data_IF_194173596367
#
_entry.id   IF_194173596367
#
_cell.length_a   1.000
_cell.length_b   1.000
_cell.length_c   1.000
_cell.angle_alpha   90.00
_cell.angle_beta   90.00
_cell.angle_gamma   90.00
#
_symmetry.space_group_name_H-M   'P 1'
#
loop_
_entity.id
_entity.type
_entity.pdbx_description
1 polymer ?
#
# COMPACT_ATOMS: atom_id res chain seq x y z
N UNK A 1 59.83 1.50 -4.53
CA UNK A 1 58.72 0.37 -3.86
C UNK A 1 59.36 -1.06 -3.55
N UNK A 2 59.79 -0.86 -2.42
CA UNK A 2 59.74 -2.44 -2.20
C UNK A 2 58.72 -3.28 -2.47
N UNK A 3 58.86 -4.85 -2.81
CA UNK A 3 57.89 -5.70 -2.59
C UNK A 3 57.23 -5.43 -1.19
N UNK A 4 57.26 -5.92 0.00
CA UNK A 4 56.67 -5.70 1.14
C UNK A 4 55.68 -4.28 1.24
N UNK A 5 56.16 -3.08 0.90
CA UNK A 5 55.81 -1.79 0.29
C UNK A 5 54.23 -2.26 -0.19
N UNK A 6 54.41 -2.27 -1.61
CA UNK A 6 53.54 -2.46 -2.36
C UNK A 6 52.56 -3.80 -1.59
N UNK A 7 52.58 -5.01 -1.43
CA UNK A 7 52.00 -5.72 -0.46
C UNK A 7 51.06 -5.26 0.37
N UNK A 8 51.54 -4.45 1.77
CA UNK A 8 50.87 -4.05 2.95
C UNK A 8 50.17 -3.11 2.01
N UNK A 9 50.60 -2.04 1.07
CA UNK A 9 49.97 -0.62 0.74
C UNK A 9 48.57 -1.72 -0.31
N UNK A 10 48.48 -2.74 -1.12
CA UNK A 10 47.31 -3.08 -1.66
C UNK A 10 46.92 -3.78 -0.28
N UNK A 11 47.12 -4.47 0.43
CA UNK A 11 46.54 -5.33 1.62
C UNK A 11 45.56 -4.13 2.51
N UNK A 12 46.43 -2.69 2.93
CA UNK A 12 45.58 -1.54 3.20
C UNK A 12 44.16 -1.32 2.82
N UNK A 13 44.77 -1.17 1.43
CA UNK A 13 43.61 -0.63 0.00
C UNK A 13 42.72 -1.23 0.13
N UNK A 14 42.98 -2.90 0.02
CA UNK A 14 41.49 -4.41 0.32
C UNK A 14 40.84 -3.95 1.75
N UNK A 15 41.49 -3.65 2.69
CA UNK A 15 40.29 -3.35 3.84
C UNK A 15 40.00 -2.10 4.21
N UNK A 16 40.64 -1.40 3.58
CA UNK A 16 39.50 0.21 3.45
C UNK A 16 38.40 -0.02 2.25
N UNK A 17 38.90 -0.81 1.04
CA UNK A 17 37.07 -0.74 0.36
C UNK A 17 36.47 -1.70 1.37
N UNK A 18 36.68 -2.51 2.34
CA UNK A 18 35.65 -3.42 2.38
C UNK A 18 34.52 -3.13 3.07
N UNK A 19 33.26 -3.27 3.27
CA UNK A 19 32.19 -2.98 4.00
C UNK A 19 32.51 -2.83 5.42
N UNK A 20 33.33 -3.73 6.13
CA UNK A 20 34.09 -3.86 7.70
C UNK A 20 34.43 -2.44 7.83
N UNK A 21 35.09 -2.02 6.84
CA UNK A 21 36.02 -0.46 7.86
C UNK A 21 34.97 0.57 7.30
N UNK A 22 34.01 0.22 6.77
CA UNK A 22 32.90 1.57 6.65
C UNK A 22 31.77 1.59 7.03
N UNK A 23 31.36 0.22 7.87
CA UNK A 23 30.60 -0.17 8.72
C UNK A 23 30.35 0.84 9.63
N UNK A 24 28.83 1.58 10.38
CA UNK A 24 28.64 2.33 11.10
C UNK A 24 27.43 1.97 12.10
N UNK A 25 27.21 2.53 13.16
CA UNK A 25 25.85 2.15 14.18
C UNK A 25 24.34 2.00 13.37
N UNK A 26 24.41 3.14 12.73
CA UNK A 26 23.22 2.81 11.69
C UNK A 26 22.91 2.03 10.41
N UNK A 27 23.96 1.62 9.91
CA UNK A 27 23.88 0.43 8.90
C UNK A 27 23.37 -0.80 9.91
N UNK A 28 24.27 -1.48 10.99
CA UNK A 28 23.55 -2.44 11.49
C UNK A 28 22.52 -2.48 12.01
N UNK A 29 21.75 -1.42 12.55
CA UNK A 29 20.46 -1.15 12.77
C UNK A 29 19.81 -1.39 11.86
N UNK A 30 19.62 -0.76 10.84
CA UNK A 30 18.96 -0.99 9.14
C UNK A 30 18.88 -2.19 8.72
N UNK A 31 20.39 -3.07 8.94
CA UNK A 31 20.40 -4.83 8.81
C UNK A 31 19.57 -5.04 9.79
N UNK A 32 19.68 -5.29 10.89
CA UNK A 32 18.70 -5.69 12.09
C UNK A 32 17.03 -5.37 11.83
N UNK A 33 16.72 -4.48 10.98
CA UNK A 33 15.67 -4.13 10.57
C UNK A 33 14.97 -4.78 9.67
N UNK A 34 15.89 -4.64 9.02
CA UNK A 34 15.92 -5.73 7.53
C UNK A 34 15.65 -7.30 7.81
N UNK A 35 16.23 -7.60 8.34
CA UNK A 35 16.18 -9.13 8.67
C UNK A 35 15.42 -9.39 9.93
N UNK A 36 14.41 -8.47 10.32
CA UNK A 36 13.48 -8.40 11.33
C UNK A 36 12.39 -8.49 10.11
N UNK A 37 11.93 -7.38 9.14
CA UNK A 37 10.88 -7.48 8.55
C UNK A 37 10.96 -9.32 7.72
N UNK A 38 11.94 -9.50 7.23
CA UNK A 38 11.94 -11.38 6.79
C UNK A 38 11.43 -12.06 7.87
N UNK A 39 11.72 -11.57 9.30
CA UNK A 39 11.81 -13.15 9.99
C UNK A 39 10.13 -12.76 10.25
N UNK A 40 9.60 -11.08 10.83
CA UNK A 40 7.67 -11.39 10.42
C UNK A 40 7.08 -11.81 9.51
N UNK A 41 7.55 -11.79 8.24
CA UNK A 41 6.96 -12.31 7.05
C UNK A 41 7.05 -13.59 7.13
N UNK A 42 8.24 -14.70 7.27
CA UNK A 42 8.47 -15.63 7.18
C UNK A 42 7.68 -16.55 8.41
N UNK A 43 7.70 -16.22 10.10
CA UNK A 43 7.33 -16.78 11.01
C UNK A 43 5.96 -15.81 11.36
N UNK A 44 5.18 -15.07 11.07
CA UNK A 44 4.13 -14.41 11.31
C UNK A 44 3.01 -14.17 10.20
N UNK A 45 3.70 -14.11 9.24
CA UNK A 45 3.03 -14.84 7.91
C UNK A 45 2.38 -13.19 7.52
N UNK A 46 3.08 -12.10 7.87
CA UNK A 46 2.78 -10.36 7.52
C UNK A 46 2.89 -10.51 6.22
N UNK A 47 2.06 -10.38 5.00
CA UNK A 47 2.63 -9.99 3.93
C UNK A 47 3.64 -9.94 3.30
N UNK A 48 4.20 -11.78 3.05
CA UNK A 48 5.56 -12.05 2.99
C UNK A 48 6.06 -11.68 1.60
N UNK A 49 5.07 -12.06 0.72
CA UNK A 49 5.50 -11.35 -0.44
C UNK A 49 6.10 -10.22 -0.79
N UNK A 50 5.57 -9.15 -0.32
CA UNK A 50 5.84 -7.77 0.11
C UNK A 50 7.48 -7.64 1.15
N UNK A 51 6.84 -7.83 2.51
CA UNK A 51 7.98 -7.68 3.46
C UNK A 51 9.56 -8.34 3.21
N UNK A 52 9.34 -9.75 2.35
CA UNK A 52 10.81 -10.44 2.38
C UNK A 52 11.66 -9.35 1.02
N UNK A 53 10.99 -9.45 0.12
CA UNK A 53 11.68 -7.87 -0.95
C UNK A 53 12.41 -6.66 -0.08
N UNK A 54 10.97 -5.97 0.41
CA UNK A 54 11.44 -5.08 1.37
C UNK A 54 12.44 -5.43 2.10
N UNK A 55 12.90 -6.40 2.90
CA UNK A 55 13.79 -7.00 3.84
C UNK A 55 14.76 -6.87 3.57
N UNK A 56 15.02 -7.74 2.31
CA UNK A 56 16.26 -7.55 1.70
C UNK A 56 16.49 -6.91 0.83
N UNK A 57 15.68 -6.05 0.54
CA UNK A 57 16.53 -4.70 -0.04
C UNK A 57 17.12 -3.29 0.95
N UNK A 58 16.55 -3.65 2.34
CA UNK A 58 17.09 -2.47 3.32
C UNK A 58 18.18 -3.40 3.89
N UNK A 59 18.28 -4.42 3.92
CA UNK A 59 19.85 -4.79 4.30
C UNK A 59 20.60 -4.75 3.05
N UNK A 60 20.24 -4.76 1.73
CA UNK A 60 21.20 -4.12 0.29
C UNK A 60 21.32 -3.04 0.37
N UNK A 61 20.77 -2.28 0.93
CA UNK A 61 20.48 -0.87 1.04
C UNK A 61 21.68 -0.03 2.08
N UNK A 62 21.74 -1.04 3.02
CA UNK A 62 22.54 -0.62 4.20
C UNK A 62 24.09 -1.49 4.10
N UNK A 63 24.39 -1.73 2.80
CA UNK A 63 25.61 -2.46 2.74
C UNK A 63 26.99 -1.59 2.45
N UNK A 64 27.03 -0.95 3.35
CA UNK A 64 28.29 0.06 3.19
C UNK A 64 30.01 0.04 2.60
N UNK A 65 29.59 0.99 1.48
CA UNK A 65 31.01 0.52 0.92
C UNK A 65 31.50 2.10 0.30
N UNK A 66 32.59 2.27 -0.39
CA UNK A 66 33.37 3.57 -0.84
C UNK A 66 32.87 4.04 -1.78
N UNK A 67 32.21 4.94 -1.41
CA UNK A 67 31.94 5.56 -2.81
C UNK A 67 32.40 6.34 -3.56
N UNK A 68 33.91 6.36 -3.27
CA UNK A 68 34.63 7.25 -3.84
C UNK A 68 35.55 6.29 -4.83
N UNK A 69 35.46 5.05 -4.81
CA UNK A 69 36.08 3.99 -5.50
C UNK A 69 35.41 4.17 -7.07
N UNK A 70 34.22 4.83 -7.12
CA UNK A 70 33.90 4.50 -8.42
C UNK A 70 33.11 3.04 -9.14
N UNK A 71 32.70 2.91 -8.07
CA UNK A 71 32.02 1.38 -8.31
C UNK A 71 30.75 1.09 -9.42
N UNK A 72 30.22 2.24 -9.31
CA UNK A 72 28.80 2.14 -10.11
C UNK A 72 27.59 1.02 -9.30
N UNK A 73 27.54 0.47 -7.77
CA UNK A 73 26.81 -0.48 -7.49
C UNK A 73 26.31 0.29 -6.37
N UNK A 74 25.53 0.92 -6.07
CA UNK A 74 24.74 2.22 -5.20
C UNK A 74 23.33 2.59 -5.69
N UNK A 75 22.82 2.36 -4.88
CA UNK A 75 21.03 2.65 -5.20
C UNK A 75 20.93 4.41 -6.15
N UNK A 76 22.00 5.15 -5.50
CA UNK A 76 21.43 6.47 -6.35
C UNK A 76 22.91 7.05 -6.86
N UNK A 77 23.80 5.83 -7.32
CA UNK A 77 24.74 5.67 -8.48
C UNK A 77 23.87 5.55 -9.71
N UNK A 78 24.77 6.38 -10.78
CA UNK A 78 23.84 6.34 -12.14
C UNK A 78 24.51 5.35 -12.51
N UNK A 79 23.88 4.41 -13.59
CA UNK A 79 24.33 3.37 -14.41
C UNK A 79 24.63 1.82 -13.76
N UNK A 80 24.45 2.07 -11.97
CA UNK A 80 24.37 0.63 -10.90
C UNK A 80 23.10 0.31 -11.68
N UNK A 81 22.90 -1.18 -11.60
CA UNK A 81 22.08 -1.88 -11.80
C UNK A 81 21.24 -1.67 -10.57
N UNK A 82 21.04 -1.52 -9.43
CA UNK A 82 19.90 -0.70 -8.73
C UNK A 82 19.49 0.09 -8.93
N UNK A 83 20.21 0.99 -9.26
CA UNK A 83 19.61 2.18 -9.91
C UNK A 83 18.85 1.97 -10.89
N UNK A 84 19.31 1.59 -12.15
CA UNK A 84 18.50 1.24 -12.91
C UNK A 84 16.92 0.65 -12.77
N UNK A 85 16.78 -0.42 -11.67
CA UNK A 85 15.82 -0.96 -11.65
C UNK A 85 15.43 0.31 -10.31
N UNK A 86 15.44 1.14 -9.33
CA UNK A 86 15.13 2.32 -8.79
C UNK A 86 14.57 3.07 -9.87
N UNK A 87 14.59 3.36 -11.09
CA UNK A 87 13.92 4.02 -11.85
C UNK A 87 12.17 3.72 -12.33
N UNK A 88 11.91 2.68 -12.04
CA UNK A 88 10.80 2.04 -11.69
C UNK A 88 9.86 2.81 -10.96
N UNK A 89 10.33 2.90 -9.59
CA UNK A 89 10.17 3.12 -8.48
C UNK A 89 9.91 4.92 -9.13
N UNK A 90 10.96 6.13 -9.28
CA UNK A 90 11.64 7.32 -9.15
C UNK A 90 10.47 8.00 -10.14
N UNK A 91 10.28 6.68 -11.54
CA UNK A 91 9.48 7.21 -12.27
C UNK A 91 7.83 7.44 -12.29
N UNK A 92 7.77 6.18 -11.49
CA UNK A 92 6.76 5.59 -10.94
C UNK A 92 5.66 4.79 -11.79
N UNK A 93 6.04 3.91 -12.22
CA UNK A 93 5.37 2.95 -13.26
C UNK A 93 5.31 1.47 -12.88
N UNK A 94 6.03 1.36 -11.62
CA UNK A 94 6.01 0.06 -11.05
C UNK A 94 4.45 -0.23 -10.33
N UNK A 95 3.85 1.17 -9.51
CA UNK A 95 2.62 1.24 -9.26
C UNK A 95 1.16 0.76 -9.62
N UNK A 96 1.61 1.59 -11.05
CA UNK A 96 0.24 1.34 -12.20
C UNK A 96 0.48 -0.23 -12.75
N UNK A 97 1.61 -1.27 -13.06
CA UNK A 97 1.79 -2.52 -13.21
C UNK A 97 0.99 -3.04 -12.14
N UNK A 98 1.18 -2.92 -10.73
CA UNK A 98 0.74 -3.25 -9.99
C UNK A 98 -1.11 -3.11 -9.84
N UNK A 99 -1.29 -1.84 -10.00
CA UNK A 99 -2.53 -2.04 -10.37
C UNK A 99 -3.09 -2.84 -10.98
N UNK A 100 -3.01 -2.87 -12.46
CA UNK A 100 -3.09 -4.02 -13.51
C UNK A 100 -3.43 -5.16 -13.02
N UNK A 101 -2.63 -6.07 -12.21
CA UNK A 101 -2.59 -6.90 -11.38
C UNK A 101 -4.12 -6.96 -10.36
N UNK A 102 -4.07 -5.99 -9.32
CA UNK A 102 -4.91 -5.95 -8.83
C UNK A 102 -6.27 -5.81 -9.50
N UNK A 103 -6.59 -5.17 -10.45
CA UNK A 103 -7.55 -5.25 -11.27
C UNK A 103 -8.16 -6.51 -11.76
N UNK A 104 -7.00 -7.14 -12.20
CA UNK A 104 -7.15 -8.38 -13.19
C UNK A 104 -7.42 -9.53 -12.08
N UNK A 105 -7.17 -9.35 -10.61
CA UNK A 105 -7.79 -10.05 -9.90
C UNK A 105 -8.81 -9.67 -9.07
N UNK A 106 -9.21 -8.76 -9.24
CA UNK A 106 -10.56 -7.90 -8.42
C UNK A 106 -11.83 -8.54 -8.58
N UNK A 107 -12.80 -8.67 -8.24
CA UNK A 107 -14.31 -9.05 -8.36
C UNK A 107 -15.21 -7.75 -8.29
N UNK A 108 -15.49 -6.22 -9.44
CA UNK A 108 -16.58 -5.90 -9.08
C UNK A 108 -17.68 -6.06 -8.91
N UNK A 109 -18.33 -7.58 -8.48
CA UNK A 109 -19.58 -7.82 -8.44
C UNK A 109 -20.62 -7.48 -7.18
N UNK A 110 -19.69 -7.25 -6.40
CA UNK A 110 -20.12 -6.81 -4.91
C UNK A 110 -20.63 -5.16 -5.19
N UNK A 111 -19.57 -4.50 -5.89
CA UNK A 111 -20.05 -2.94 -5.75
C UNK A 111 -21.01 -2.72 -7.08
N UNK A 112 -20.79 -3.70 -7.87
CA UNK A 112 -22.02 -3.44 -9.09
C UNK A 112 -23.79 -3.52 -8.27
N UNK A 113 -23.54 -4.75 -7.81
CA UNK A 113 -24.71 -5.32 -6.93
C UNK A 113 -25.37 -4.04 -5.91
N UNK A 114 -24.80 -3.67 -5.55
CA UNK A 114 -25.03 -2.23 -4.46
C UNK A 114 -24.11 -1.49 -4.42
N UNK A 115 -24.41 -0.45 -5.51
CA UNK A 115 -23.26 1.13 -5.49
C UNK A 115 -23.24 1.71 -4.27
N UNK A 116 -24.17 1.64 -3.65
CA UNK A 116 -24.04 2.31 -1.74
C UNK A 116 -22.76 2.14 -1.46
N UNK A 117 -22.23 0.63 -1.54
CA UNK A 117 -21.19 0.69 -0.97
C UNK A 117 -19.67 1.47 -1.29
N UNK A 118 -20.03 2.36 -2.69
CA UNK A 118 -18.54 2.88 -2.38
C UNK A 118 -18.36 4.30 -1.59
N UNK A 119 -19.92 4.55 -1.23
CA UNK A 119 -19.34 5.96 0.03
C UNK A 119 -19.06 4.99 1.05
N UNK A 120 -18.80 4.45 1.63
CA UNK A 120 -18.03 3.58 2.40
C UNK A 120 -16.42 3.52 1.70
N UNK A 121 -16.49 3.11 1.39
CA UNK A 121 -15.20 3.33 0.39
C UNK A 121 -14.64 4.78 0.47
N UNK A 122 -15.14 5.93 -0.09
CA UNK A 122 -15.21 7.13 -0.20
C UNK A 122 -14.96 7.44 1.30
N UNK A 123 -16.01 7.43 2.20
CA UNK A 123 -15.60 7.24 3.68
C UNK A 123 -14.19 7.09 5.13
N UNK A 124 -13.82 6.08 4.14
CA UNK A 124 -12.69 5.47 4.56
C UNK A 124 -11.24 6.72 4.35
N UNK A 125 -11.50 7.53 2.95
CA UNK A 125 -10.52 8.45 2.68
C UNK A 125 -10.21 9.33 3.35
N UNK A 126 -11.45 9.70 4.81
CA UNK A 126 -11.20 10.48 5.50
C UNK A 126 -9.61 10.34 6.14
N UNK A 127 -9.47 9.46 6.26
CA UNK A 127 -8.42 8.74 7.39
C UNK A 127 -6.70 9.39 6.30
N UNK A 128 -6.97 9.26 4.63
CA UNK A 128 -5.98 10.59 4.20
C UNK A 128 -6.10 11.69 4.43
N UNK A 129 -7.21 12.79 3.75
CA UNK A 129 -7.67 13.91 4.10
C UNK A 129 -7.22 14.47 5.74
N UNK A 130 -7.79 13.75 7.20
CA UNK A 130 -7.27 14.23 8.17
C UNK A 130 -5.94 13.61 8.36
N UNK A 131 -5.39 13.08 8.03
CA UNK A 131 -3.71 12.86 8.53
C UNK A 131 -3.26 14.21 7.64
N UNK A 132 -3.18 14.14 6.21
CA UNK A 132 -2.84 15.79 5.70
C UNK A 132 -3.01 16.72 6.31
N UNK A 133 -4.60 17.59 7.31
CA UNK A 133 -4.08 18.44 7.98
C UNK A 133 -3.47 18.36 9.10
N UNK A 134 -2.96 17.11 9.78
CA UNK A 134 -2.49 17.00 10.63
C UNK A 134 -0.82 16.95 10.54
N UNK A 135 -0.54 16.47 9.31
CA UNK A 135 1.02 16.66 8.77
C UNK A 135 1.34 18.01 8.59
N UNK A 136 0.40 19.03 8.36
CA UNK A 136 0.31 20.45 8.02
C UNK A 136 0.80 21.23 9.18
N UNK A 137 -0.26 20.84 10.14
CA UNK A 137 0.32 21.46 11.56
C UNK A 137 1.16 20.99 12.57
N UNK A 138 1.82 19.40 12.08
CA UNK A 138 2.79 19.26 12.57
C UNK A 138 4.45 19.85 11.73
N UNK A 139 4.20 20.91 11.01
CA UNK A 139 4.91 21.24 10.01
C UNK A 139 5.71 21.00 9.06
N UNK A 140 5.42 19.95 8.70
CA UNK A 140 5.74 19.01 7.04
C UNK A 140 5.37 20.57 5.88
N UNK A 141 5.56 20.31 4.86
CA UNK A 141 5.52 20.74 3.52
C UNK A 141 4.18 20.19 2.79
N UNK A 142 3.12 21.30 2.47
CA UNK A 142 2.09 20.28 1.70
C UNK A 142 2.28 19.40 0.69
N UNK A 143 3.51 19.00 -0.26
CA UNK A 143 3.84 18.13 -0.30
C UNK A 143 4.55 16.63 0.27
N UNK A 144 5.23 16.72 1.27
CA UNK A 144 5.34 15.94 2.30
C UNK A 144 4.42 15.61 2.73
N UNK A 145 3.33 15.96 3.12
CA UNK A 145 2.17 15.59 3.80
C UNK A 145 1.26 15.35 3.28
N UNK A 146 1.20 15.51 2.25
CA UNK A 146 0.23 14.31 1.07
C UNK A 146 0.69 13.11 0.94
N UNK A 147 2.43 13.34 0.96
CA UNK A 147 2.84 12.16 0.75
C UNK A 147 3.09 11.02 1.95
N UNK A 148 2.72 11.63 3.04
CA UNK A 148 2.58 11.07 4.35
C UNK A 148 1.21 10.59 4.77
N UNK A 149 -0.35 11.37 4.26
CA UNK A 149 -1.11 11.23 4.14
C UNK A 149 -1.90 10.18 3.87
N UNK A 150 -1.37 9.73 2.32
CA UNK A 150 -1.81 8.56 1.71
C UNK A 150 -1.57 7.51 2.49
N UNK A 151 -0.79 7.07 3.15
CA UNK A 151 -0.36 5.53 4.16
C UNK A 151 -1.90 5.83 4.54
N UNK A 152 -3.09 6.68 5.12
CA UNK A 152 -4.14 6.27 5.54
C UNK A 152 -4.81 5.17 5.08
N UNK A 153 -4.91 5.13 3.63
CA UNK A 153 -5.49 4.60 1.93
C UNK A 153 -5.09 3.34 2.51
N UNK A 154 -4.29 2.62 2.91
CA UNK A 154 -3.63 1.09 3.30
C UNK A 154 -3.43 0.78 1.76
N UNK A 155 -2.83 1.49 1.22
CA UNK A 155 -2.45 1.31 -0.10
C UNK A 155 -0.89 1.63 -0.69
N UNK A 156 -0.23 0.39 -0.59
CA UNK A 156 1.90 0.61 -0.70
C UNK A 156 1.82 0.87 -1.63
N UNK A 157 1.34 0.59 -3.03
CA UNK A 157 1.74 1.24 -4.20
C UNK A 157 1.28 2.65 -4.91
N UNK A 158 -0.33 2.88 -3.66
CA UNK A 158 -0.04 4.31 -3.97
C UNK A 158 0.45 5.27 -3.48
N UNK A 159 0.69 4.64 -2.79
CA UNK A 159 1.70 5.53 -1.36
C UNK A 159 2.93 5.81 -2.09
N UNK A 160 3.61 4.60 -2.66
CA UNK A 160 4.79 4.86 -3.65
C UNK A 160 4.41 5.57 -4.77
N UNK A 161 3.43 5.72 -5.73
CA UNK A 161 3.03 6.76 -6.55
C UNK A 161 3.05 7.75 -6.09
N UNK A 162 2.60 8.13 -5.29
CA UNK A 162 2.15 9.78 -4.72
C UNK A 162 3.35 9.75 -3.88
N UNK A 163 3.94 9.46 -3.71
CA UNK A 163 5.58 10.05 -2.43
C UNK A 163 6.53 10.22 -3.92
N UNK A 164 6.60 9.10 -4.69
CA UNK A 164 7.73 9.37 -5.67
C UNK A 164 7.76 10.92 -6.79
N UNK A 165 6.37 11.28 -6.93
CA UNK A 165 5.86 12.34 -7.23
C UNK A 165 6.06 13.81 -6.19
N UNK A 166 5.78 13.78 -5.22
CA UNK A 166 5.59 14.81 -4.27
C UNK A 166 6.26 15.10 -3.30
N UNK A 167 7.03 13.76 -2.67
CA UNK A 167 8.41 13.89 -1.25
C UNK A 167 9.10 12.79 -1.68
N UNK A 168 10.07 12.63 -3.20
CA UNK A 168 11.04 11.46 -2.86
C UNK A 168 11.97 11.33 -1.80
N UNK A 169 12.27 12.34 -1.16
CA UNK A 169 13.25 12.47 -0.18
C UNK A 169 12.45 11.49 1.03
N UNK A 170 11.38 11.28 1.20
CA UNK A 170 10.38 10.62 1.85
C UNK A 170 10.25 9.49 1.88
N UNK A 171 10.18 9.21 0.25
CA UNK A 171 9.46 7.51 -0.01
C UNK A 171 9.41 6.88 0.28
N UNK A 172 11.07 6.23 0.65
CA UNK A 172 11.64 5.51 1.50
C UNK A 172 11.18 4.70 3.37
N UNK A 173 10.65 6.07 3.85
CA UNK A 173 10.21 6.06 4.99
C UNK A 173 8.81 6.27 5.00
N UNK A 174 7.45 6.85 3.97
CA UNK A 174 6.50 6.51 3.28
C UNK A 174 6.17 5.06 2.81
N UNK A 175 6.64 4.49 1.99
CA UNK A 175 6.78 3.22 1.64
C UNK A 175 6.60 2.16 2.88
N UNK A 176 7.93 1.75 3.53
CA UNK A 176 8.12 1.11 4.80
C UNK A 176 6.96 1.60 5.37
N UNK A 177 6.60 2.32 6.02
CA UNK A 177 5.68 2.87 6.74
C UNK A 177 3.98 1.95 6.46
N UNK A 178 3.98 2.52 5.18
CA UNK A 178 2.47 1.96 4.34
C UNK A 178 2.48 0.46 4.14
N UNK A 179 3.31 -0.53 3.87
CA UNK A 179 3.60 -1.74 3.99
C UNK A 179 3.60 -2.58 5.74
N UNK A 180 4.37 -2.01 6.55
CA UNK A 180 4.33 -1.95 8.08
C UNK A 180 2.89 -2.08 8.36
N UNK A 181 1.99 -1.20 8.48
CA UNK A 181 0.58 -0.75 8.65
C UNK A 181 -0.36 -2.39 7.93
N UNK A 182 -0.16 -2.53 6.35
CA UNK A 182 -0.87 -3.36 6.03
C UNK A 182 -0.41 -4.51 6.61
N UNK A 183 0.70 -4.93 6.85
CA UNK A 183 0.90 -6.19 7.69
C UNK A 183 0.69 -5.93 9.56
N UNK A 184 -0.05 -5.18 9.63
CA UNK A 184 -0.22 -4.93 10.65
C UNK A 184 -2.12 -4.34 11.05
N UNK A 185 -2.58 -4.48 9.62
CA UNK A 185 -4.05 -4.96 9.66
C UNK A 185 -4.95 -5.54 10.45
N UNK A 186 -4.35 -7.20 10.51
CA UNK A 186 -5.30 -7.85 11.36
C UNK A 186 -5.11 -8.00 13.13
N UNK A 187 -4.12 -7.20 13.14
CA UNK A 187 -4.39 -6.71 14.74
C UNK A 187 -4.59 -5.35 15.35
N UNK A 188 -4.98 -4.36 14.36
CA UNK A 188 -5.15 -2.84 14.63
C UNK A 188 -6.92 -3.08 14.21
N UNK A 189 -7.20 -3.54 13.46
CA UNK A 189 -8.36 -3.41 13.19
C UNK A 189 -9.66 -3.87 13.71
N UNK A 190 -9.14 -5.32 14.26
CA UNK A 190 -10.32 -5.59 15.63
C UNK A 190 -10.38 -5.08 16.67
N UNK A 191 -9.48 -4.26 16.95
CA UNK A 191 -9.85 -3.67 18.24
C UNK A 191 -10.92 -2.32 18.03
N UNK A 192 -10.41 -1.48 16.35
CA UNK A 192 -11.17 -0.37 16.55
C UNK A 192 -12.59 -0.89 16.15
N UNK A 193 -13.04 -2.42 15.94
CA UNK A 193 -14.05 -2.47 15.27
C UNK A 193 -14.97 -2.77 16.67
N UNK A 194 -14.33 -3.12 17.37
CA UNK A 194 -14.92 -3.90 18.61
C UNK A 194 -14.86 -2.42 19.81
N UNK A 195 -14.04 -1.41 19.69
CA UNK A 195 -14.10 -0.55 20.43
C UNK A 195 -15.91 -0.02 19.92
N UNK A 196 -15.74 0.65 18.65
CA UNK A 196 -17.00 1.84 17.79
C UNK A 196 -18.50 0.65 17.42
N UNK A 197 -18.23 -0.83 17.82
CA UNK A 197 -19.36 -1.63 17.50
C UNK A 197 -20.30 -2.47 18.83
N UNK A 198 -21.66 -2.44 18.38
CA UNK A 198 -22.02 -3.38 20.00
C UNK A 198 -22.31 -4.94 19.06
N UNK A 199 -22.63 -5.51 20.01
CA UNK A 199 -22.75 -7.10 19.68
C UNK A 199 -24.22 -7.25 18.48
N UNK A 200 -24.86 -6.38 19.13
CA UNK A 200 -26.45 -6.38 18.16
C UNK A 200 -25.98 -5.55 16.99
N UNK A 201 -25.08 -4.93 16.75
CA UNK A 201 -24.79 -4.50 15.78
C UNK A 201 -23.73 -5.62 14.94
N UNK A 202 -22.78 -6.26 15.67
CA UNK A 202 -22.23 -7.28 14.86
C UNK A 202 -22.70 -8.09 14.02
N UNK A 203 -24.01 -8.61 14.58
CA UNK A 203 -24.41 -9.53 14.12
C UNK A 203 -25.73 -9.48 13.36
N UNK A 204 -25.77 -8.19 12.71
CA UNK A 204 -26.78 -7.83 11.71
C UNK A 204 -26.33 -8.34 10.22
N UNK A 205 -27.44 -9.69 9.94
CA UNK A 205 -27.38 -10.11 8.67
C UNK A 205 -27.88 -9.35 7.74
N UNK A 206 -26.85 -9.55 6.65
CA UNK A 206 -26.77 -9.05 5.38
C UNK A 206 -27.99 -9.93 4.29
N UNK A 207 -28.54 -9.21 3.49
CA UNK A 207 -29.53 -9.61 2.36
C UNK A 207 -27.96 -9.93 1.18
N UNK A 208 -28.21 -11.14 0.22
CA UNK A 208 -27.67 -11.37 -0.62
C UNK A 208 -27.19 -10.28 -1.69
N UNK A 209 -26.59 -9.61 -2.56
CA UNK A 209 -26.55 -9.07 -3.50
C UNK A 209 -27.06 -9.79 -4.66
N UNK A 210 -27.75 -8.79 -5.55
CA UNK A 210 -27.86 -9.34 -6.62
C UNK A 210 -27.58 -9.91 -7.73
N UNK A 211 -27.65 -10.99 -8.46
CA UNK A 211 -26.70 -11.43 -9.71
C UNK A 211 -27.04 -10.27 -10.53
N UNK A 212 -25.26 -10.18 -11.15
CA UNK A 212 -24.52 -9.28 -11.97
C UNK A 212 -24.60 -10.07 -13.40
N UNK A 213 -25.07 -9.59 -14.16
CA UNK A 213 -24.90 -9.87 -15.72
C UNK A 213 -23.38 -9.20 -16.24
N UNK A 214 -22.95 -10.52 -17.17
CA UNK A 214 -21.82 -10.38 -17.63
C UNK A 214 -21.28 -8.81 -18.75
N UNK A 215 -22.29 -8.77 -19.01
CA UNK A 215 -22.21 -7.65 -20.32
C UNK A 215 -22.21 -6.10 -18.86
N UNK A 216 -22.77 -6.03 -17.36
CA UNK A 216 -22.45 -5.15 -16.79
C UNK A 216 -20.92 -5.25 -15.88
N UNK A 217 -20.29 -6.75 -15.94
CA UNK A 217 -19.42 -6.95 -15.70
C UNK A 217 -17.55 -6.15 -16.53
N UNK A 218 -18.20 -6.11 -18.06
CA UNK A 218 -17.52 -5.96 -18.78
C UNK A 218 -17.32 -4.33 -19.20
N UNK A 219 -18.94 -3.40 -18.80
CA UNK A 219 -18.79 -2.38 -19.55
C UNK A 219 -18.75 -1.00 -17.97
N UNK A 220 -19.21 -1.81 -16.39
CA UNK A 220 -18.56 -1.43 -15.39
C UNK A 220 -16.97 -0.98 -15.40
N UNK A 221 -15.95 -1.31 -15.72
CA UNK A 221 -14.53 -0.81 -15.83
C UNK A 221 -14.36 0.14 -17.04
N UNK A 222 -15.08 -0.05 -18.30
CA UNK A 222 -15.00 1.46 -19.04
C UNK A 222 -15.66 2.50 -18.27
N UNK A 223 -16.55 2.21 -18.04
CA UNK A 223 -17.87 3.37 -17.26
C UNK A 223 -16.69 3.99 -16.10
N UNK A 224 -16.68 3.04 -14.92
CA UNK A 224 -16.16 4.02 -14.09
C UNK A 224 -14.20 4.25 -14.16
N UNK A 225 -13.62 4.01 -15.79
CA UNK A 225 -12.93 4.57 -15.94
C UNK A 225 -12.73 5.96 -16.09
N UNK A 226 -13.56 6.08 -17.64
CA UNK A 226 -14.47 7.44 -17.93
C UNK A 226 -14.75 8.40 -16.64
N UNK A 227 -15.47 7.85 -15.67
CA UNK A 227 -16.05 8.69 -14.40
C UNK A 227 -15.20 9.01 -13.48
N UNK A 228 -14.35 8.21 -13.29
CA UNK A 228 -12.94 8.10 -12.54
C UNK A 228 -11.79 9.51 -12.58
N UNK A 229 -11.69 9.29 -14.32
CA UNK A 229 -10.39 9.99 -15.07
C UNK A 229 -10.40 11.05 -15.21
N UNK A 230 -11.85 11.35 -15.80
CA UNK A 230 -12.62 12.84 -16.00
C UNK A 230 -12.62 13.63 -14.41
N UNK A 231 -13.27 12.96 -13.72
CA UNK A 231 -13.09 13.56 -12.98
C UNK A 231 -11.81 14.26 -11.70
N UNK A 232 -10.93 13.20 -12.14
CA UNK A 232 -9.33 13.38 -11.37
C UNK A 232 -8.59 12.63 -12.59
N UNK A 233 -8.05 13.34 -13.32
CA UNK A 233 -6.99 13.01 -14.97
C UNK A 233 -6.04 12.58 -13.96
N UNK A 234 -5.38 13.32 -12.78
CA UNK A 234 -3.62 12.58 -12.73
C UNK A 234 -3.90 11.62 -11.96
N UNK A 235 -5.19 10.83 -11.50
CA UNK A 235 -5.13 9.41 -11.32
C UNK A 235 -5.28 8.52 -12.35
N UNK A 236 -5.24 8.97 -13.41
CA UNK A 236 -5.44 7.91 -14.43
C UNK A 236 -4.36 6.75 -14.85
N UNK A 237 -2.93 6.95 -14.44
CA UNK A 237 -2.13 6.05 -14.52
C UNK A 237 -2.39 5.06 -13.66
N UNK A 238 -2.84 5.06 -12.57
CA UNK A 238 -3.04 3.80 -11.32
C UNK A 238 -4.65 3.51 -11.84
N UNK A 239 -5.83 4.38 -11.69
CA UNK A 239 -7.20 3.69 -12.20
C UNK A 239 -7.28 3.17 -13.74
N UNK A 240 -7.05 3.87 -14.60
CA UNK A 240 -6.40 2.89 -16.08
C UNK A 240 -5.88 1.61 -15.87
N UNK A 241 -5.17 1.16 -15.34
CA UNK A 241 -4.06 -0.03 -15.07
C UNK A 241 -5.29 -0.59 -14.43
N UNK A 242 -5.79 -0.05 -12.78
CA UNK A 242 -6.95 -1.13 -12.33
C UNK A 242 -8.09 -1.73 -12.93
N UNK A 243 -8.57 -0.88 -14.20
CA UNK A 243 -9.92 -1.03 -14.81
C UNK A 243 -9.49 -1.52 -16.09
N UNK A 244 -8.29 -1.65 -16.54
CA UNK A 244 -7.88 -2.28 -17.86
C UNK A 244 -7.55 -3.70 -16.83
N UNK A 245 -6.70 -3.74 -16.16
CA UNK A 245 -6.81 -5.04 -15.82
C UNK A 245 -8.05 -6.08 -15.26
N UNK A 246 -8.91 -5.40 -15.05
CA UNK A 246 -10.31 -6.06 -14.95
C UNK A 246 -11.06 -6.31 -15.94
N UNK A 247 -11.17 -5.30 -16.70
CA UNK A 247 -11.40 -5.38 -18.40
C UNK A 247 -10.27 -6.61 -19.22
N UNK A 248 -9.24 -6.82 -18.81
CA UNK A 248 -8.54 -8.03 -19.25
C UNK A 248 -9.08 -9.17 -18.58
N UNK A 249 -9.76 -9.60 -17.42
CA UNK A 249 -10.27 -10.78 -16.83
C UNK A 249 -11.80 -10.92 -16.95
N UNK A 250 -12.49 -10.04 -17.22
CA UNK A 250 -14.47 -9.62 -17.44
C UNK A 250 -14.43 -10.17 -19.02
N UNK A 251 -13.83 -9.64 -20.02
CA UNK A 251 -14.14 -9.51 -21.46
C UNK A 251 -14.25 -11.40 -21.78
N UNK A 252 -13.34 -12.26 -20.92
CA UNK A 252 -13.45 -13.69 -21.08
C UNK A 252 -12.77 -14.22 -22.22
N UNK A 253 -12.24 -13.21 -22.65
CA UNK A 253 -11.37 -13.51 -24.13
C UNK A 253 -9.99 -13.07 -24.40
N UNK A 254 -9.40 -12.30 -23.18
CA UNK A 254 -8.04 -11.92 -22.70
C UNK A 254 -7.98 -12.56 -21.45
N UNK A 255 -8.49 -13.40 -21.23
CA UNK A 255 -7.85 -14.90 -19.93
C UNK A 255 -6.66 -15.15 -19.58
N UNK A 256 -5.83 -15.52 -21.24
CA UNK A 256 -4.20 -15.28 -20.84
C UNK A 256 -3.50 -14.24 -20.36
N UNK A 257 -3.69 -12.95 -20.97
CA UNK A 257 -3.40 -11.96 -20.38
C UNK A 257 -3.77 -11.27 -19.21
N UNK A 258 -4.82 -11.89 -18.78
CA UNK A 258 -5.06 -11.71 -17.32
C UNK A 258 -4.33 -12.47 -16.05
N UNK A 259 -4.13 -13.32 -16.46
CA UNK A 259 -3.67 -14.34 -15.92
C UNK A 259 -2.15 -14.17 -15.99
N UNK A 260 -1.29 -13.78 -16.64
CA UNK A 260 0.31 -12.91 -16.76
C UNK A 260 0.40 -11.95 -16.06
N UNK A 261 -0.77 -11.38 -16.27
CA UNK A 261 -1.20 -9.53 -15.06
C UNK A 261 -0.97 -9.88 -13.52
N UNK A 262 -2.18 -10.71 -13.57
CA UNK A 262 -2.37 -11.85 -12.00
C UNK A 262 -0.91 -12.44 -10.81
N UNK A 263 -0.66 -13.00 -11.71
CA UNK A 263 0.74 -13.57 -11.89
C UNK A 263 2.17 -13.36 -12.30
N UNK A 264 2.97 -13.48 -13.38
CA UNK A 264 3.84 -13.52 -13.86
C UNK A 264 4.53 -11.66 -13.67
N UNK A 265 3.62 -10.85 -13.99
CA UNK A 265 3.89 -9.38 -14.01
C UNK A 265 3.85 -9.03 -13.08
N UNK A 266 2.80 -9.16 -12.28
CA UNK A 266 2.57 -8.65 -10.84
C UNK A 266 3.79 -9.11 -9.96
N UNK A 267 4.42 -10.32 -10.01
CA UNK A 267 5.27 -10.98 -8.75
C UNK A 267 6.88 -10.16 -9.09
N UNK A 268 6.95 -10.14 -10.81
CA UNK A 268 8.18 -9.82 -11.31
C UNK A 268 8.33 -8.13 -10.47
N UNK A 269 7.43 -7.40 -10.88
CA UNK A 269 6.91 -5.73 -10.49
C UNK A 269 7.38 -5.65 -9.53
N UNK A 270 6.23 -6.69 -8.30
CA UNK A 270 6.41 -6.52 -6.73
C UNK A 270 7.70 -6.60 -6.18
N UNK A 271 8.75 -8.03 -6.62
CA UNK A 271 10.38 -8.34 -6.30
C UNK A 271 10.64 -6.75 -6.28
N UNK A 272 10.77 -6.48 -7.86
CA UNK A 272 11.77 -5.48 -7.63
C UNK A 272 11.57 -4.18 -7.42
N UNK A 273 9.98 -3.94 -6.95
CA UNK A 273 9.28 -2.75 -6.48
C UNK A 273 10.19 -2.81 -4.86
N UNK A 274 9.71 -3.91 -4.36
CA UNK A 274 10.04 -4.18 -2.92
C UNK A 274 11.37 -3.99 -2.69
N UNK A 275 12.21 -4.81 -3.33
CA UNK A 275 13.82 -4.75 -3.34
C UNK A 275 14.29 -2.87 -3.22
N UNK A 276 14.20 -2.37 -4.61
CA UNK A 276 13.95 -0.67 -4.57
C UNK A 276 13.62 -0.21 -3.67
N UNK A 277 12.33 -0.19 -3.24
CA UNK A 277 12.36 0.41 -1.63
C UNK A 277 13.10 0.37 -0.50
N UNK A 278 12.97 -1.01 -0.53
CA UNK A 278 14.14 -1.28 0.78
C UNK A 278 15.31 -0.69 0.90
N UNK A 279 16.19 -1.23 -1.00
CA UNK A 279 17.01 0.23 -0.91
C UNK A 279 17.01 1.30 -0.43
N UNK A 280 16.27 2.09 -0.81
CA UNK A 280 16.30 3.13 -0.46
C UNK A 280 15.71 3.92 1.10
N UNK A 281 15.60 2.87 1.74
CA UNK A 281 15.17 2.89 3.06
C UNK A 281 16.81 2.41 3.84
N UNK A 282 17.55 3.78 3.85
CA UNK A 282 19.04 4.11 3.90
C UNK A 282 19.11 4.78 5.37
N UNK A 283 20.10 3.90 6.17
CA UNK A 283 20.33 4.96 7.66
C UNK A 283 20.04 6.46 7.94
N UNK A 284 20.99 7.09 6.94
CA UNK A 284 20.97 8.24 6.94
C UNK A 284 19.96 9.07 6.96
N UNK A 285 18.45 8.38 6.09
CA UNK A 285 17.17 9.22 5.43
C UNK A 285 16.05 8.26 6.53
N UNK A 286 16.42 7.53 7.11
CA UNK A 286 15.47 6.42 7.97
C UNK A 286 15.66 6.40 8.97
N UNK A 287 16.80 6.80 9.70
CA UNK A 287 16.58 7.27 11.42
C UNK A 287 16.78 8.53 11.68
N UNK A 288 15.72 9.04 11.28
CA UNK A 288 15.65 11.06 11.78
C UNK A 288 14.17 10.83 12.13
N UNK A 289 14.00 11.84 13.48
CA UNK A 289 13.05 12.41 13.73
C UNK A 289 11.69 12.46 12.63
N UNK A 290 11.80 13.21 11.67
CA UNK A 290 10.92 12.78 10.33
C UNK A 290 10.33 11.71 10.11
N UNK A 291 10.72 10.27 10.14
CA UNK A 291 10.30 8.81 10.15
C UNK A 291 9.66 8.60 11.07
N UNK A 292 10.21 9.00 12.67
CA UNK A 292 9.31 8.60 13.73
C UNK A 292 7.72 9.25 13.53
N UNK A 293 7.78 10.70 13.20
CA UNK A 293 6.66 11.45 12.94
C UNK A 293 6.17 11.05 11.99
N UNK A 294 6.59 10.24 11.31
CA UNK A 294 5.66 9.56 9.72
C UNK A 294 4.95 8.27 10.35
N UNK A 295 5.90 7.41 10.91
CA UNK A 295 5.18 6.05 11.26
C UNK A 295 4.28 6.71 12.34
N UNK A 296 3.92 7.73 13.47
CA UNK A 296 2.79 8.21 14.06
C UNK A 296 1.68 8.51 13.62
N UNK A 297 2.34 9.35 12.50
CA UNK A 297 0.98 10.09 11.84
C UNK A 297 0.29 8.81 10.54
N UNK A 298 1.45 7.53 10.16
CA UNK A 298 0.69 6.50 9.42
C UNK A 298 -0.12 5.81 10.25
N UNK A 299 0.03 5.57 11.10
CA UNK A 299 -0.82 4.94 12.70
C UNK A 299 -1.98 5.43 12.98
N UNK A 300 -1.84 6.81 13.11
CA UNK A 300 -3.12 7.79 13.23
C UNK A 300 -4.05 7.44 12.32
N UNK A 301 -3.40 8.00 10.72
CA UNK A 301 -3.93 8.20 9.61
C UNK A 301 -5.46 6.93 9.45
N UNK A 302 -4.49 5.46 9.93
CA UNK A 302 -5.31 4.25 9.40
C UNK A 302 -6.36 3.96 10.55
N UNK A 303 -5.91 4.76 11.66
CA UNK A 303 -7.10 4.47 12.87
C UNK A 303 -8.50 5.32 12.35
N UNK A 304 -7.93 6.42 11.54
CA UNK A 304 -9.07 7.23 11.23
C UNK A 304 -9.48 6.62 10.35
N UNK A 305 -9.04 6.18 9.41
CA UNK A 305 -9.63 5.61 7.97
C UNK A 305 -10.52 4.47 8.25
N UNK A 306 -10.24 3.36 9.33
CA UNK A 306 -10.68 2.30 9.47
C UNK A 306 -12.43 3.28 10.66
N UNK A 307 -11.95 3.87 11.25
CA UNK A 307 -13.30 4.14 12.37
C UNK A 307 -14.45 5.04 11.48
N UNK A 308 -13.67 6.06 10.33
CA UNK A 308 -14.50 6.78 9.54
C UNK A 308 -15.57 5.97 8.74
N UNK A 309 -14.67 4.26 8.11
CA UNK A 309 -15.89 3.60 7.41
C UNK A 309 -16.86 3.02 8.12
N UNK A 310 -16.35 2.53 9.51
CA UNK A 310 -17.46 2.36 10.86
C UNK A 310 -18.55 2.87 10.64
N UNK A 311 -18.37 4.03 11.43
CA UNK A 311 -19.00 5.42 12.00
C UNK A 311 -19.59 5.61 10.82
N UNK A 312 -19.61 5.95 9.12
CA UNK A 312 -20.32 5.86 8.36
C UNK A 312 -21.32 4.67 7.88
N UNK A 313 -21.31 3.60 7.98
CA UNK A 313 -22.29 2.45 8.15
C UNK A 313 -22.73 3.11 9.32
N UNK A 314 -22.57 3.02 10.21
CA UNK A 314 -23.42 3.20 11.12
C UNK A 314 -24.31 4.88 10.94
N UNK A 315 -23.87 5.86 10.41
CA UNK A 315 -24.67 7.15 10.17
C UNK A 315 -25.82 6.47 9.12
N UNK A 316 -25.07 5.56 7.85
CA UNK A 316 -25.71 5.38 6.74
C UNK A 316 -27.41 4.47 7.28
N UNK A 317 -27.09 3.65 8.58
CA UNK A 317 -27.91 3.15 9.30
C UNK A 317 -29.19 3.35 9.85
N UNK A 318 -28.98 4.95 10.21
CA UNK A 318 -29.73 6.05 10.44
C UNK A 318 -31.58 6.02 9.28
N UNK A 319 -31.05 6.10 8.46
CA UNK A 319 -31.97 5.96 7.51
C UNK A 319 -32.19 4.85 6.56
N UNK A 320 -32.03 4.15 7.20
CA UNK A 320 -32.13 2.36 6.76
C UNK A 320 -33.42 1.64 7.28
N UNK A 321 -34.67 1.14 6.99
CA UNK A 321 -35.52 0.47 7.82
C UNK A 321 -34.29 -0.82 8.35
N UNK A 322 -34.96 -1.30 9.06
CA UNK A 322 -34.52 -2.56 10.45
C UNK A 322 -34.18 -3.51 9.31
N UNK A 323 -35.05 -4.09 8.00
CA UNK A 323 -34.81 -5.28 7.37
C UNK A 323 -33.85 -5.30 6.79
N UNK A 324 -33.61 -4.04 6.20
CA UNK A 324 -32.07 -3.29 5.01
C UNK A 324 -30.82 -2.53 5.65
N UNK A 325 -30.72 -2.95 7.25
CA UNK A 325 -29.32 -2.44 7.91
C UNK A 325 -28.38 -3.01 7.15
N UNK A 326 -27.29 -2.35 7.39
CA UNK A 326 -25.94 -2.69 6.58
C UNK A 326 -25.17 -3.04 7.80
N UNK A 327 -24.00 -4.18 8.23
CA UNK A 327 -23.41 -4.79 9.10
C UNK A 327 -22.15 -3.47 9.20
N UNK A 328 -22.64 -3.08 10.43
CA UNK A 328 -20.88 -1.81 10.76
C UNK A 328 -19.71 -2.37 10.54
N UNK A 329 -19.36 -3.68 10.41
CA UNK A 329 -18.13 -4.60 10.59
C UNK A 329 -17.81 -4.36 9.01
N UNK A 330 -18.54 -4.23 8.08
CA UNK A 330 -17.84 -4.06 6.52
C UNK A 330 -17.10 -2.60 6.44
N UNK A 331 -18.27 -1.90 7.12
CA UNK A 331 -16.95 -0.32 7.15
C UNK A 331 -15.59 -0.41 6.97
N UNK A 332 -14.95 -1.29 8.51
CA UNK A 332 -13.72 -1.63 8.34
C UNK A 332 -13.07 -1.42 6.77
N UNK A 333 -13.48 -2.69 6.17
CA UNK A 333 -12.78 -2.75 4.67
C UNK A 333 -13.03 -1.62 3.69
N UNK A 334 -13.48 -0.67 3.83
CA UNK A 334 -13.34 0.61 3.18
C UNK A 334 -12.12 1.06 3.11
N UNK A 335 -10.90 0.40 3.93
CA UNK A 335 -9.23 0.88 3.51
C UNK A 335 -8.88 0.13 1.95
N UNK A 336 -8.36 0.25 1.47
CA UNK A 336 -7.21 -0.05 0.36
C UNK A 336 -6.56 -1.64 0.66
N UNK A 337 -6.84 -2.04 1.63
CA UNK A 337 -5.88 -3.61 1.94
C UNK A 337 -6.85 -4.97 1.62
N UNK A 338 -7.09 -5.19 0.37
CA UNK A 338 -7.25 -6.38 -0.28
C UNK A 338 -6.75 -7.88 -0.43
N UNK A 339 -7.33 -8.37 0.17
CA UNK A 339 -8.80 -9.19 0.61
C UNK A 339 -8.35 -8.89 2.14
N UNK A 340 -7.61 -8.93 2.54
CA UNK A 340 -7.08 -8.66 4.08
C UNK A 340 -8.27 -8.04 4.91
N UNK A 341 -8.60 -6.28 4.48
CA UNK A 341 -9.83 -5.96 5.31
C UNK A 341 -11.22 -6.66 5.40
N UNK A 342 -10.96 -6.94 4.41
CA UNK A 342 -12.54 -8.06 4.18
C UNK A 342 -12.74 -9.32 5.05
N UNK A 343 -11.42 -9.97 5.00
CA UNK A 343 -11.32 -11.46 5.87
C UNK A 343 -11.33 -11.07 6.99
N UNK A 344 -10.82 -9.98 7.72
CA UNK A 344 -11.52 -9.75 9.23
C UNK A 344 -12.85 -8.96 9.54
N UNK A 345 -13.51 -8.37 8.61
CA UNK A 345 -14.81 -8.09 8.64
C UNK A 345 -15.57 -9.46 8.79
N UNK A 346 -15.34 -10.29 7.88
CA UNK A 346 -15.89 -11.61 8.04
C UNK A 346 -15.42 -12.41 9.59
N UNK A 347 -14.16 -12.55 9.63
CA UNK A 347 -13.75 -13.23 10.94
C UNK A 347 -14.34 -12.83 12.20
N UNK A 348 -14.16 -11.86 12.23
CA UNK A 348 -15.17 -10.45 13.43
C UNK A 348 -16.69 -10.86 13.22
N UNK A 349 -17.20 -11.12 12.61
CA UNK A 349 -18.61 -11.67 12.32
C UNK A 349 -19.12 -12.74 12.76
N UNK A 350 -17.97 -13.89 11.91
CA UNK A 350 -18.35 -14.96 12.62
C UNK A 350 -17.55 -15.57 14.18
N UNK A 351 -16.93 -14.56 14.93
CA UNK A 351 -17.06 -14.85 16.36
C UNK A 351 -18.01 -14.81 17.13
N UNK A 352 -18.88 -13.87 16.88
CA UNK A 352 -20.53 -13.30 17.20
C UNK A 352 -21.43 -13.90 17.02
N UNK A 353 -21.39 -14.25 15.59
CA UNK A 353 -22.47 -15.41 14.58
C UNK A 353 -21.95 -16.12 13.95
N UNK A 354 -21.87 -17.30 14.33
CA UNK A 354 -21.10 -18.82 12.93
C UNK A 354 -21.77 -18.92 11.42
N UNK A 355 -23.17 -18.39 11.12
CA UNK A 355 -24.28 -18.26 9.61
C UNK A 355 -23.99 -16.76 9.49
N UNK A 356 -23.04 -15.63 9.62
CA UNK A 356 -22.55 -14.05 9.86
C UNK A 356 -22.10 -13.92 8.42
N UNK A 357 -22.21 -15.08 7.44
CA UNK A 357 -20.37 -14.61 6.43
C UNK A 357 -21.10 -13.01 5.74
N UNK A 358 -20.07 -12.13 6.36
CA UNK A 358 -19.53 -10.74 5.66
C UNK A 358 -18.53 -10.79 4.22
N UNK A 359 -17.62 -11.57 4.05
CA UNK A 359 -17.09 -11.48 3.42
C UNK A 359 -17.07 -11.28 1.85
N UNK A 360 -18.31 -11.23 1.17
CA UNK A 360 -18.85 -11.19 -0.02
C UNK A 360 -19.43 -9.40 -0.19
N UNK A 361 -19.57 -9.27 1.50
CA UNK A 361 -20.36 -7.80 1.36
C UNK A 361 -19.16 -6.88 1.99
N UNK A 362 -18.44 -6.83 2.93
CA UNK A 362 -16.94 -6.70 2.71
C UNK A 362 -16.12 -6.28 1.78
N UNK A 363 -16.58 -7.14 0.73
CA UNK A 363 -15.43 -6.95 -0.68
C UNK A 363 -15.92 -5.56 -1.77
N UNK A 364 -17.52 -5.15 -1.35
CA UNK A 364 -17.30 -3.86 -2.07
C UNK A 364 -16.70 -3.25 -1.59
N UNK A 365 -16.92 -2.47 -0.53
CA UNK A 365 -16.26 -1.51 0.22
C UNK A 365 -14.87 -1.32 -0.17
N UNK A 366 -14.60 -2.56 0.03
CA UNK A 366 -13.02 -2.85 0.25
C UNK A 366 -12.10 -2.52 -1.34
N UNK A 367 -12.94 -2.88 -2.41
CA UNK A 367 -12.75 -2.82 -3.68
C UNK A 367 -12.63 -1.00 -3.78
N UNK A 368 -13.67 -0.52 -3.58
CA UNK A 368 -14.13 0.92 -3.63
C UNK A 368 -13.11 1.90 -3.02
N UNK A 369 -12.27 1.17 -1.70
CA UNK A 369 -11.06 1.58 -0.73
C UNK A 369 -10.12 1.73 -1.96
N UNK A 370 -9.66 1.03 -2.72
CA UNK A 370 -8.94 1.01 -3.78
C UNK A 370 -9.20 1.72 -4.81
N UNK A 371 -10.46 2.05 -5.25
CA UNK A 371 -10.69 3.28 -6.27
C UNK A 371 -10.61 4.19 -5.43
N UNK A 372 -10.83 4.39 -4.05
CA UNK A 372 -10.70 5.76 -3.44
C UNK A 372 -9.16 6.51 -3.01
N UNK A 373 -8.69 5.51 -2.76
CA UNK A 373 -7.04 5.92 -2.30
C UNK A 373 -6.49 6.20 -3.68
N UNK A 374 -6.35 5.33 -5.18
CA UNK A 374 -6.07 6.40 -6.20
C UNK A 374 -6.79 7.39 -6.41
N UNK A 375 -7.91 7.51 -6.25
CA UNK A 375 -8.93 9.07 -6.69
C UNK A 375 -8.01 10.10 -5.59
N UNK A 376 -7.53 9.91 -4.54
CA UNK A 376 -7.63 10.74 -3.27
C UNK A 376 -5.84 10.75 -3.62
N UNK A 377 -5.02 10.47 -4.30
CA UNK A 377 -3.38 10.43 -4.70
C UNK A 377 -4.03 11.27 -5.71
N UNK A 378 -4.21 10.85 -6.64
CA UNK A 378 -5.11 11.95 -8.21
C UNK A 378 -5.33 13.33 -7.32
N UNK A 379 -6.04 13.32 -7.06
CA UNK A 379 -6.62 14.90 -6.10
C UNK A 379 -5.43 15.54 -5.53
N UNK A 380 -4.61 14.44 -4.74
CA UNK A 380 -3.41 15.41 -4.20
C UNK A 380 -2.60 16.02 -4.98
N UNK A 381 -2.21 14.62 -6.07
CA UNK A 381 -1.33 14.98 -7.17
C UNK A 381 -1.97 16.59 -8.12
N UNK A 382 -2.92 16.41 -8.32
CA UNK A 382 -3.04 17.41 -9.35
C UNK A 382 -3.86 19.10 -8.73
N UNK A 383 -3.64 19.07 -7.03
CA UNK A 383 -3.34 20.29 -6.60
C UNK A 383 -2.31 20.53 -5.98
N UNK A 384 -1.03 19.80 -6.03
CA UNK A 384 0.19 20.11 -5.62
C UNK A 384 1.13 20.35 -6.31
N UNK A 385 1.01 19.70 -7.62
CA UNK A 385 2.17 19.25 -8.84
C UNK A 385 2.34 20.62 -9.68
#
# INVERSE_FOLDING_TARGET
MSISEFIINNFQEFISYTGFSNVNAGNIVMICVGALFIWLAIKKDFEPLLLVPIGLGIILGNIPFRTDAGLEIGLYEDNSVLNIFYQGVRQGWYPPLVFLGIGAMTDFSALISNPKLILIGAAAQFGIFGAYMIALSLGFEPNQAAGIAIIGGADGPTAIFLSSKLSPNLMGAIAVCAYSYMALVPVIQPFIMRLLTTDKERTIKMKPGRKVSQTEKILFPIIGLLLTTFLVPSGLPLLGMLFFGNLLKESGKTSRLAKTATTALNDAVVILLGLTVGCSTQASEFLTMNTIKIFALGAFAFVIATASGILFVKFMNLFLRKGNKINPLIGNAGVSAVPMAARISNNLGLEYDRHNFLLMHAMGPNVAGVIGSAVAAGTLLGFLS
#
